data_IF_800648931185
#
_entry.id   IF_800648931185
#
_cell.length_a   1.000
_cell.length_b   1.000
_cell.length_c   1.000
_cell.angle_alpha   90.00
_cell.angle_beta   90.00
_cell.angle_gamma   90.00
#
_symmetry.space_group_name_H-M   'P 1'
#
loop_
_entity.id
_entity.type
_entity.pdbx_description
1 polymer ?
#
# COMPACT_ATOMS: atom_id res chain seq x y z
N UNK A 1 15.37 4.13 -12.85
CA UNK A 1 14.34 3.13 -12.94
C UNK A 1 13.97 2.41 -13.91
N UNK A 2 12.96 3.34 -14.49
CA UNK A 2 12.23 3.41 -15.81
C UNK A 2 12.93 2.72 -16.77
N UNK A 3 14.05 3.85 -17.31
CA UNK A 3 15.16 2.92 -17.91
C UNK A 3 15.29 1.02 -18.06
N UNK A 4 15.57 0.89 -17.26
CA UNK A 4 16.10 -0.39 -16.80
C UNK A 4 15.12 -1.46 -17.19
N UNK A 5 13.52 -0.78 -17.02
CA UNK A 5 12.76 -1.45 -17.89
C UNK A 5 12.11 -1.33 -18.81
N UNK A 6 12.24 -0.49 -19.59
CA UNK A 6 12.29 -0.29 -21.03
C UNK A 6 13.14 -1.21 -21.81
N UNK A 7 14.55 -0.89 -21.37
CA UNK A 7 15.69 -1.87 -22.09
C UNK A 7 16.06 -3.06 -21.81
N UNK A 8 15.53 -3.47 -20.69
CA UNK A 8 15.94 -5.34 -20.51
C UNK A 8 14.52 -6.25 -20.28
N UNK A 9 13.76 -5.59 -19.89
CA UNK A 9 12.20 -6.12 -19.29
C UNK A 9 12.16 -7.12 -18.56
N UNK A 10 12.73 -6.78 -17.25
CA UNK A 10 12.90 -7.67 -15.91
C UNK A 10 11.75 -7.85 -15.42
N UNK A 11 11.94 -9.12 -15.02
CA UNK A 11 10.58 -10.09 -14.30
C UNK A 11 10.67 -9.32 -12.86
N UNK A 12 11.72 -8.97 -12.45
CA UNK A 12 11.52 -8.51 -10.90
C UNK A 12 12.37 -7.00 -10.88
N UNK A 13 12.06 -6.20 -9.91
CA UNK A 13 13.00 -4.97 -9.36
C UNK A 13 12.91 -4.94 -8.11
N UNK A 14 14.07 -4.84 -7.30
CA UNK A 14 14.50 -4.82 -5.60
C UNK A 14 14.86 -3.21 -6.08
N UNK A 15 14.00 -2.37 -4.88
CA UNK A 15 14.47 -1.14 -4.44
C UNK A 15 14.84 -0.84 -3.21
N UNK A 16 15.49 -0.28 -2.95
CA UNK A 16 15.99 0.06 -1.24
C UNK A 16 15.07 0.40 -0.69
N UNK A 17 14.79 2.16 -1.12
CA UNK A 17 14.01 2.86 -0.36
C UNK A 17 12.81 3.28 -1.16
N UNK A 18 11.84 3.27 -1.25
CA UNK A 18 10.65 4.61 -2.09
C UNK A 18 10.04 5.58 -1.09
N UNK A 19 11.20 6.83 -1.36
CA UNK A 19 11.21 7.83 -1.00
C UNK A 19 10.00 8.83 -0.87
N UNK A 20 10.30 9.36 -2.63
CA UNK A 20 10.05 10.79 -3.44
C UNK A 20 9.21 10.23 -4.32
N UNK A 21 8.55 11.39 -4.62
CA UNK A 21 7.19 11.19 -5.80
C UNK A 21 7.32 10.69 -6.87
N UNK A 22 8.54 10.72 -7.74
CA UNK A 22 9.27 10.35 -8.76
C UNK A 22 9.43 8.91 -8.61
N UNK A 23 10.08 8.76 -7.46
CA UNK A 23 10.19 7.07 -7.37
C UNK A 23 8.69 6.12 -7.30
N UNK A 24 7.97 6.64 -6.48
CA UNK A 24 6.17 6.38 -5.95
C UNK A 24 5.71 6.24 -7.64
N UNK A 25 5.92 7.25 -8.43
CA UNK A 25 5.23 7.21 -9.68
C UNK A 25 6.39 6.22 -10.98
N UNK A 26 7.25 5.90 -10.43
CA UNK A 26 7.77 4.98 -10.96
C UNK A 26 7.80 3.68 -10.75
N UNK A 27 7.48 3.09 -9.60
CA UNK A 27 7.16 2.08 -9.09
C UNK A 27 5.66 1.50 -9.57
N UNK A 28 4.77 2.73 -9.91
CA UNK A 28 3.48 2.40 -10.13
C UNK A 28 3.39 1.94 -11.61
N UNK A 29 4.39 2.85 -12.50
CA UNK A 29 4.52 2.30 -13.99
C UNK A 29 4.98 1.22 -14.35
N UNK A 30 6.21 0.64 -13.17
CA UNK A 30 6.95 -0.23 -13.69
C UNK A 30 5.68 -1.82 -13.25
N UNK A 31 4.88 -1.38 -12.32
CA UNK A 31 4.06 -2.85 -11.89
C UNK A 31 3.10 -2.37 -12.59
N UNK A 32 2.36 -1.73 -13.23
CA UNK A 32 1.32 -1.48 -14.27
C UNK A 32 1.83 -2.42 -15.59
N UNK A 33 3.44 -2.35 -15.83
CA UNK A 33 4.26 -3.53 -16.90
C UNK A 33 3.69 -4.53 -16.41
N UNK A 34 3.66 -5.19 -15.53
CA UNK A 34 3.72 -6.30 -14.96
C UNK A 34 4.77 -6.74 -14.32
N UNK A 35 5.43 -6.24 -14.37
CA UNK A 35 6.85 -6.31 -13.34
C UNK A 35 6.74 -6.72 -11.87
N UNK A 36 7.25 -7.37 -11.18
CA UNK A 36 7.37 -7.45 -9.96
C UNK A 36 8.16 -6.71 -8.93
N UNK A 37 7.57 -5.91 -8.29
CA UNK A 37 8.22 -5.21 -7.47
C UNK A 37 8.29 -5.66 -5.70
N UNK A 38 9.85 -5.76 -5.59
CA UNK A 38 9.91 -5.26 -3.86
C UNK A 38 10.98 -4.18 -3.35
N UNK A 39 10.23 -3.81 -2.09
CA UNK A 39 10.98 -2.54 -1.77
C UNK A 39 10.60 -2.14 -0.46
N UNK A 40 11.31 -0.74 0.17
CA UNK A 40 11.17 -0.66 1.26
C UNK A 40 10.18 0.88 1.36
N UNK A 41 9.78 1.38 2.34
CA UNK A 41 9.44 2.76 2.50
C UNK A 41 9.52 2.74 3.67
N UNK A 42 9.34 4.34 4.06
CA UNK A 42 9.99 4.73 5.48
C UNK A 42 8.09 5.00 6.02
N UNK A 43 8.18 4.14 7.17
CA UNK A 43 6.86 4.14 7.47
C UNK A 43 7.01 2.95 8.75
N UNK A 44 6.23 3.34 10.09
CA UNK A 44 6.71 1.95 11.33
C UNK A 44 4.67 0.96 11.14
N UNK A 45 4.03 1.45 10.15
CA UNK A 45 2.45 1.40 10.08
C UNK A 45 1.77 1.67 9.04
N UNK A 46 0.78 0.75 7.92
CA UNK A 46 0.53 1.31 7.10
C UNK A 46 -0.37 2.54 7.14
N UNK A 47 -0.95 3.20 8.10
CA UNK A 47 -1.57 4.02 8.67
C UNK A 47 -0.46 5.45 8.12
N UNK A 48 0.75 5.22 8.73
CA UNK A 48 2.00 6.37 7.82
C UNK A 48 1.81 6.32 6.46
N UNK A 49 1.54 5.47 6.01
CA UNK A 49 1.92 5.33 4.16
C UNK A 49 0.51 6.03 3.93
N UNK A 50 -0.67 5.85 4.37
CA UNK A 50 -1.88 6.33 4.27
C UNK A 50 -1.92 7.66 4.34
N UNK A 51 -1.41 8.25 5.39
CA UNK A 51 -1.04 9.93 5.74
C UNK A 51 -0.10 10.53 5.01
N UNK A 52 0.96 9.90 4.30
CA UNK A 52 1.90 10.42 3.44
C UNK A 52 1.14 10.15 1.90
N UNK A 53 1.03 11.83 1.34
CA UNK A 53 0.48 11.95 0.33
C UNK A 53 1.42 10.94 -1.30
N UNK A 54 2.86 11.02 -0.76
CA UNK A 54 3.76 10.18 -1.94
C UNK A 54 3.56 9.31 -1.83
N UNK A 55 3.57 8.54 -0.61
CA UNK A 55 3.56 6.99 -0.50
C UNK A 55 2.39 6.22 -0.47
N UNK A 56 0.84 7.38 -0.05
CA UNK A 56 -0.29 6.65 -0.24
C UNK A 56 -0.88 6.43 -1.39
N UNK A 57 0.22 6.46 -3.07
CA UNK A 57 -0.35 6.12 -4.11
C UNK A 57 0.38 4.85 -4.50
N UNK A 58 1.25 4.29 -3.65
CA UNK A 58 1.94 2.78 -3.37
C UNK A 58 0.43 2.13 -2.94
N UNK A 59 -0.26 2.42 -2.28
CA UNK A 59 -1.29 1.58 -1.32
C UNK A 59 -2.36 1.77 -1.77
N UNK A 60 -2.46 2.69 -3.28
CA UNK A 60 -3.78 2.80 -4.19
C UNK A 60 -4.55 4.17 -4.08
N UNK A 61 -3.53 4.82 -3.18
CA UNK A 61 -4.14 6.80 -3.39
C UNK A 61 -5.53 6.50 -2.46
N UNK A 62 -5.40 7.43 -2.20
CA UNK A 62 -6.38 7.81 -0.95
C UNK A 62 -7.03 9.01 -1.81
N UNK A 63 -8.84 9.01 -1.49
CA UNK A 63 -9.61 10.09 -2.48
C UNK A 63 -10.53 10.44 -1.40
N UNK A 64 -11.15 11.85 -1.03
CA UNK A 64 -12.30 11.31 -0.77
C UNK A 64 -13.40 11.81 -2.04
N UNK A 65 -14.68 11.10 -1.44
CA UNK A 65 -15.92 10.78 -2.31
C UNK A 65 -17.23 11.05 -1.88
N UNK A 66 -18.16 12.10 -2.62
CA UNK A 66 -19.74 12.39 -2.38
C UNK A 66 -20.07 11.39 -2.67
N UNK A 67 -20.94 10.72 -1.74
CA UNK A 67 -22.29 9.61 -1.87
C UNK A 67 -23.56 10.80 -2.48
N UNK A 68 -24.38 9.96 -3.50
CA UNK A 68 -25.94 10.13 -3.84
C UNK A 68 -26.45 9.99 -1.74
N UNK A 69 -27.68 10.91 -1.76
CA UNK A 69 -28.05 10.36 -0.46
C UNK A 69 -28.73 9.36 -0.46
N UNK A 70 -29.18 8.14 -0.96
CA UNK A 70 -29.31 6.86 -0.88
C UNK A 70 -28.47 5.95 -0.38
N UNK A 71 -27.35 6.44 -1.57
CA UNK A 71 -25.81 5.31 -1.36
C UNK A 71 -25.50 5.35 -0.14
N UNK A 72 -25.33 6.97 0.69
CA UNK A 72 -25.04 7.26 2.32
C UNK A 72 -26.01 6.35 3.34
N UNK A 73 -26.91 6.70 3.14
CA UNK A 73 -28.33 5.85 4.10
C UNK A 73 -27.99 4.49 3.95
N UNK A 74 -27.78 4.04 2.42
CA UNK A 74 -27.83 2.27 2.58
C UNK A 74 -26.36 2.04 3.57
N UNK A 75 -24.73 2.79 3.13
CA UNK A 75 -24.09 2.70 4.02
C UNK A 75 -24.26 2.93 5.20
N UNK A 76 -25.09 3.61 5.56
CA UNK A 76 -25.15 4.01 7.17
C UNK A 76 -23.54 4.91 7.41
N UNK A 77 -23.24 6.20 6.58
CA UNK A 77 -21.92 6.81 6.32
C UNK A 77 -22.38 8.07 5.87
N UNK A 78 -21.23 8.73 6.50
CA UNK A 78 -22.00 10.48 5.86
C UNK A 78 -21.57 10.35 4.23
N UNK A 79 -22.11 11.51 3.91
CA UNK A 79 -22.26 11.79 2.33
C UNK A 79 -20.94 11.61 1.85
N UNK A 80 -20.07 12.46 2.46
CA UNK A 80 -18.30 12.41 2.28
C UNK A 80 -17.83 10.97 2.70
N UNK A 81 -17.09 10.31 1.91
CA UNK A 81 -16.10 9.10 2.78
C UNK A 81 -14.87 9.10 2.19
N UNK A 82 -13.90 8.75 2.63
CA UNK A 82 -12.88 8.07 2.60
C UNK A 82 -12.76 7.05 1.69
N UNK A 83 -12.35 7.13 0.00
CA UNK A 83 -11.76 5.34 -0.74
C UNK A 83 -10.47 5.40 -1.34
N UNK A 84 -10.07 4.51 -1.29
CA UNK A 84 -9.12 3.65 -2.46
C UNK A 84 -9.45 4.56 -3.75
N UNK A 85 -8.44 5.22 -4.29
CA UNK A 85 -8.83 5.73 -5.52
C UNK A 85 -7.98 4.46 -7.00
N UNK A 86 -7.13 3.30 -6.39
CA UNK A 86 -6.76 2.48 -7.32
C UNK A 86 -6.36 1.18 -6.68
N UNK A 87 -6.45 0.29 -7.42
CA UNK A 87 -5.69 -0.96 -6.69
C UNK A 87 -4.52 -0.84 -6.23
N UNK A 88 -4.02 -1.26 -5.16
CA UNK A 88 -2.44 -0.89 -4.57
C UNK A 88 -0.97 -1.29 -5.42
N UNK A 89 -0.41 -0.56 -5.62
CA UNK A 89 1.21 -1.42 -5.99
C UNK A 89 1.53 -2.50 -5.50
N UNK A 90 1.72 -2.33 -4.50
CA UNK A 90 1.84 -3.44 -3.77
C UNK A 90 0.70 -4.11 -3.34
N UNK A 91 0.59 -5.36 -3.33
CA UNK A 91 -0.37 -6.36 -3.04
C UNK A 91 0.03 -7.06 -1.45
N UNK A 92 1.24 -7.06 -0.98
CA UNK A 92 1.64 -7.42 0.70
C UNK A 92 2.06 -6.37 0.97
N UNK A 93 2.15 -6.02 2.33
CA UNK A 93 2.80 -5.14 3.28
C UNK A 93 3.46 -6.30 4.15
N UNK A 94 4.84 -5.65 4.91
CA UNK A 94 5.47 -6.04 5.82
C UNK A 94 6.11 -5.29 6.87
N UNK A 95 4.90 -4.61 7.89
CA UNK A 95 5.49 -4.13 8.75
C UNK A 95 6.74 -4.71 9.88
N UNK A 96 7.27 -3.58 9.82
CA UNK A 96 8.72 -4.61 10.52
C UNK A 96 8.36 -3.68 12.12
N UNK A 97 7.90 -4.72 13.26
CA UNK A 97 7.13 -4.13 14.90
C UNK A 97 8.89 -4.06 15.43
N UNK A 98 9.50 -4.93 15.61
CA UNK A 98 10.79 -4.93 15.89
C UNK A 98 11.70 -5.87 15.24
N UNK A 99 12.78 -6.02 15.65
CA UNK A 99 14.21 -7.01 15.33
C UNK A 99 13.64 -8.32 14.35
N UNK A 100 12.73 -9.03 15.40
CA UNK A 100 12.58 -10.42 15.22
C UNK A 100 10.98 -10.72 15.03
N UNK A 101 10.45 -9.66 15.10
CA UNK A 101 8.59 -9.27 15.25
C UNK A 101 8.22 -8.44 13.76
N UNK A 102 7.36 -9.39 12.89
CA UNK A 102 6.68 -8.72 11.99
C UNK A 102 5.29 -8.67 11.72
N UNK A 103 4.54 -7.97 11.12
CA UNK A 103 2.94 -7.99 10.71
C UNK A 103 3.13 -7.71 9.16
N UNK A 104 2.46 -9.06 8.79
CA UNK A 104 1.91 -8.90 7.29
C UNK A 104 0.41 -8.82 7.04
N UNK A 105 0.36 -7.99 6.05
CA UNK A 105 -0.76 -7.50 5.05
C UNK A 105 -1.00 -8.34 4.05
N UNK A 106 -1.47 -9.38 3.78
CA UNK A 106 -1.01 -10.23 2.55
C UNK A 106 -2.19 -9.95 1.58
N UNK A 107 -3.44 -8.86 1.77
CA UNK A 107 -4.26 -8.11 1.24
C UNK A 107 -3.80 -6.20 0.89
N UNK A 108 -3.38 -5.77 1.02
CA UNK A 108 -2.89 -4.50 1.30
C UNK A 108 -4.70 -3.59 1.20
N UNK A 109 -5.07 -4.07 -0.28
CA UNK A 109 -6.65 -3.75 -0.30
C UNK A 109 -7.18 -3.70 0.82
N UNK A 110 -7.44 -4.34 0.96
CA UNK A 110 -8.53 -4.95 1.95
C UNK A 110 -8.28 -4.41 3.65
N UNK A 111 -6.62 -3.84 3.85
CA UNK A 111 -6.14 -3.82 5.13
C UNK A 111 -6.25 -1.71 5.30
N UNK A 112 -6.50 -1.58 3.54
CA UNK A 112 -6.47 -0.03 3.53
C UNK A 112 -7.75 0.03 3.66
N UNK A 113 -8.49 -0.89 3.67
CA UNK A 113 -10.13 -0.73 3.28
C UNK A 113 -10.78 -0.60 4.55
N UNK A 114 -9.94 -1.38 5.34
CA UNK A 114 -10.37 -1.45 6.95
C UNK A 114 -9.81 -0.64 7.68
N UNK A 115 -9.03 0.37 7.37
CA UNK A 115 -8.77 0.93 7.97
C UNK A 115 -9.23 2.31 7.34
N UNK A 116 -9.99 3.15 6.66
CA UNK A 116 -10.65 3.84 6.15
C UNK A 116 -12.01 3.74 6.50
N UNK A 117 -12.40 2.46 7.47
CA UNK A 117 -13.61 1.96 8.18
C UNK A 117 -13.07 2.04 9.34
N UNK A 118 -12.48 2.53 9.88
CA UNK A 118 -11.86 2.68 10.84
C UNK A 118 -11.97 1.43 11.84
N UNK A 119 -11.51 0.68 11.35
CA UNK A 119 -11.09 -0.96 12.00
C UNK A 119 -9.92 -1.11 11.56
N UNK A 120 -9.18 -2.48 12.50
CA UNK A 120 -8.14 -2.42 12.94
C UNK A 120 -7.81 -3.19 11.66
N UNK A 121 -6.81 -3.72 10.60
CA UNK A 121 -6.84 -4.51 9.53
C UNK A 121 -5.92 -5.53 10.31
N UNK A 122 -7.03 -7.04 9.35
CA UNK A 122 -5.82 -8.29 9.97
C UNK A 122 -4.63 -7.88 9.38
N UNK A 123 -3.60 -8.71 10.13
CA UNK A 123 -2.42 -9.03 9.95
C UNK A 123 -2.16 -10.32 10.56
N UNK A 124 -0.89 -11.07 9.77
CA UNK A 124 -0.63 -12.20 10.49
C UNK A 124 1.07 -11.68 10.90
N UNK A 125 0.86 -12.49 12.71
CA UNK A 125 1.85 -11.78 12.97
C UNK A 125 3.25 -12.97 13.05
N UNK A 126 4.78 -12.19 12.28
CA UNK A 126 5.21 -13.44 12.38
C UNK A 126 6.66 -12.96 13.27
N UNK A 127 7.41 -14.36 13.45
CA UNK A 127 8.45 -13.89 14.22
C UNK A 127 9.32 -14.76 13.75
N UNK A 128 10.74 -13.91 14.23
CA UNK A 128 11.80 -15.16 13.97
C UNK A 128 12.73 -15.77 14.85
N UNK A 129 12.52 -17.13 15.18
CA UNK A 129 12.90 -17.64 16.45
C UNK A 129 14.75 -18.01 16.19
N UNK A 130 14.91 -18.81 17.32
CA UNK A 130 16.63 -18.86 17.66
C UNK A 130 16.81 -19.45 16.39
N UNK A 131 16.54 -20.35 15.68
CA UNK A 131 17.03 -20.83 14.72
C UNK A 131 17.31 -20.32 13.14
N UNK A 132 16.76 -19.33 13.10
CA UNK A 132 16.98 -18.52 11.60
C UNK A 132 15.13 -19.10 10.44
#
# INVERSE_FOLDING_TARGET
>A
MIEAVENHMPQVIVIDEIGTELEALAARTIAERGVQLVGTAHGNVLDNLMLNPTLSDLIGGIQSVTLGDEEARRRGTQKTILERRAPPTFQVIVEIQDRNKVAVHPDVGAAVDSILRGVSPSAEIRYLDGNG
#
